data_IF_833380522784
#
_entry.id   IF_833380522784
#
_cell.length_a   1.000
_cell.length_b   1.000
_cell.length_c   1.000
_cell.angle_alpha   90.00
_cell.angle_beta   90.00
_cell.angle_gamma   90.00
#
_symmetry.space_group_name_H-M   'P 1'
#
loop_
_entity.id
_entity.type
_entity.pdbx_description
1 polymer ?
#
# COMPACT_ATOMS: atom_id res chain seq x y z
N UNK A 1 -26.27 -13.34 38.72
CA UNK A 1 -25.36 -13.89 37.63
C UNK A 1 -25.98 -13.65 36.14
N UNK A 2 -25.24 -13.35 35.33
CA UNK A 2 -25.37 -13.11 34.25
C UNK A 2 -24.72 -14.13 33.26
N UNK A 3 -25.67 -14.86 32.51
CA UNK A 3 -24.58 -15.99 31.54
C UNK A 3 -24.10 -14.99 30.27
N UNK A 4 -22.33 -15.13 30.41
CA UNK A 4 -21.79 -14.19 29.09
C UNK A 4 -22.19 -14.68 28.04
N UNK A 5 -22.52 -16.09 28.18
CA UNK A 5 -23.00 -16.70 26.51
C UNK A 5 -24.63 -16.54 25.41
N UNK A 6 -25.39 -15.30 26.73
CA UNK A 6 -26.42 -15.07 25.95
C UNK A 6 -26.42 -14.84 24.70
N UNK A 7 -27.42 -15.12 23.76
CA UNK A 7 -27.40 -14.75 21.88
C UNK A 7 -27.69 -13.34 21.93
N UNK A 8 -27.87 -12.41 22.78
CA UNK A 8 -28.19 -10.88 23.16
C UNK A 8 -26.23 -10.27 22.87
N UNK A 9 -25.86 -10.70 23.68
CA UNK A 9 -24.24 -10.50 24.21
C UNK A 9 -23.38 -10.95 22.67
N UNK A 10 -23.76 -12.14 22.60
CA UNK A 10 -23.21 -12.26 20.96
C UNK A 10 -23.51 -11.37 20.12
N UNK A 11 -24.56 -11.00 19.52
CA UNK A 11 -25.08 -10.12 18.72
C UNK A 11 -24.77 -8.74 18.76
N UNK A 12 -24.30 -8.30 19.85
CA UNK A 12 -23.93 -6.72 20.31
C UNK A 12 -22.70 -6.79 20.19
N UNK A 13 -21.92 -7.72 20.70
CA UNK A 13 -20.41 -7.79 20.62
C UNK A 13 -19.89 -7.87 19.56
N UNK A 14 -20.90 -8.40 18.13
CA UNK A 14 -20.33 -8.56 16.51
C UNK A 14 -20.93 -7.35 15.56
N UNK A 15 -22.41 -6.89 16.51
CA UNK A 15 -22.55 -5.28 15.92
C UNK A 15 -21.16 -4.07 16.39
N UNK A 16 -20.89 -4.16 17.07
CA UNK A 16 -20.04 -3.17 17.77
C UNK A 16 -18.74 -3.50 17.21
N UNK A 17 -18.31 -4.86 17.06
CA UNK A 17 -17.26 -4.97 15.72
C UNK A 17 -17.67 -4.26 14.60
N UNK A 18 -18.50 -4.59 14.26
CA UNK A 18 -18.92 -4.15 12.60
C UNK A 18 -19.33 -2.44 12.63
N UNK A 19 -19.39 -2.16 13.77
CA UNK A 19 -19.45 -0.65 13.86
C UNK A 19 -17.95 -0.01 14.51
N UNK A 20 -16.89 -0.51 14.34
CA UNK A 20 -15.42 -0.27 14.27
C UNK A 20 -14.94 -0.09 13.29
N UNK A 21 -14.89 1.73 12.81
CA UNK A 21 -14.03 1.84 11.46
C UNK A 21 -13.44 2.16 12.07
N UNK A 22 -12.32 1.84 13.21
CA UNK A 22 -10.74 2.22 13.42
C UNK A 22 -10.39 1.46 12.52
N UNK A 23 -10.58 0.08 12.06
CA UNK A 23 -9.45 -0.40 11.58
C UNK A 23 -9.97 -0.60 9.88
N UNK A 24 -11.19 -0.10 9.77
CA UNK A 24 -11.35 0.53 8.26
C UNK A 24 -10.36 1.23 7.39
N UNK A 25 -9.83 2.48 8.28
CA UNK A 25 -9.35 3.75 8.27
C UNK A 25 -7.92 3.19 7.80
N UNK A 26 -7.14 2.19 8.07
CA UNK A 26 -6.06 1.97 8.81
C UNK A 26 -5.80 0.49 7.56
N UNK A 27 -6.69 -0.12 7.45
CA UNK A 27 -6.63 -0.86 6.21
C UNK A 27 -7.07 -0.39 4.86
N UNK A 28 -7.73 0.83 4.63
CA UNK A 28 -7.42 1.65 3.55
C UNK A 28 -5.95 2.37 3.28
N UNK A 29 -5.18 2.66 4.61
CA UNK A 29 -4.09 3.30 3.85
C UNK A 29 -2.89 2.57 3.46
N UNK A 30 -3.30 1.00 4.01
CA UNK A 30 -2.49 0.06 3.59
C UNK A 30 -2.71 -0.26 2.22
N UNK A 31 -4.38 -0.57 1.65
CA UNK A 31 -4.74 -0.33 0.09
C UNK A 31 -3.96 0.42 -0.62
N UNK A 32 -4.17 1.70 0.03
CA UNK A 32 -3.72 2.75 -1.20
C UNK A 32 -2.06 2.76 -1.19
N UNK A 33 -1.08 2.43 -0.03
CA UNK A 33 0.13 2.23 0.05
C UNK A 33 0.54 0.85 -0.55
N UNK A 34 0.03 0.19 -0.67
CA UNK A 34 -0.19 -1.46 -1.65
C UNK A 34 -0.25 -1.13 -3.26
N UNK A 35 -1.22 -0.41 -3.73
CA UNK A 35 -1.43 0.35 -4.93
C UNK A 35 -0.45 0.96 -5.47
N UNK A 36 -0.13 2.05 -4.66
CA UNK A 36 1.10 2.89 -5.13
C UNK A 36 2.85 2.28 -5.12
N UNK A 37 2.46 0.99 -4.20
CA UNK A 37 4.23 0.51 -4.23
C UNK A 37 3.80 -0.58 -5.38
N UNK A 38 2.94 -1.22 -6.16
CA UNK A 38 2.61 -1.88 -7.17
C UNK A 38 2.86 -1.30 -8.37
N UNK A 39 2.53 0.04 -8.59
CA UNK A 39 2.94 1.38 -9.47
C UNK A 39 4.37 1.47 -9.42
N UNK A 40 5.01 1.78 -8.58
CA UNK A 40 6.06 1.55 -8.55
C UNK A 40 7.00 0.69 -8.59
N UNK A 41 6.52 -0.19 -8.58
CA UNK A 41 7.68 -1.83 -8.83
C UNK A 41 6.87 -1.96 -10.67
N UNK A 42 5.95 -1.37 -11.23
CA UNK A 42 5.81 -0.92 -13.28
C UNK A 42 7.08 -0.31 -13.41
N UNK A 43 7.22 0.62 -12.42
CA UNK A 43 8.11 1.66 -13.16
C UNK A 43 9.65 1.29 -13.07
N UNK A 44 9.43 0.86 -11.43
CA UNK A 44 10.90 -0.09 -11.95
C UNK A 44 11.62 -1.38 -12.76
N UNK A 45 10.13 -1.86 -13.32
CA UNK A 45 10.92 -2.87 -14.21
C UNK A 45 11.34 -1.54 -15.89
N UNK A 46 10.48 -0.85 -16.23
CA UNK A 46 10.51 -0.22 -17.09
C UNK A 46 11.99 0.68 -16.83
N UNK A 47 12.61 0.97 -15.25
CA UNK A 47 13.59 2.19 -15.34
C UNK A 47 14.71 0.75 -15.65
N UNK A 48 14.68 -0.45 -15.55
CA UNK A 48 15.39 -1.66 -15.51
C UNK A 48 15.74 -1.88 -17.65
N UNK A 49 14.73 -1.66 -18.08
CA UNK A 49 14.73 -2.12 -19.78
C UNK A 49 16.69 -1.44 -19.85
N UNK A 50 16.80 -2.14 -21.16
CA UNK A 50 18.12 -1.22 -21.59
C UNK A 50 17.97 0.03 -22.09
N UNK A 51 17.08 0.29 -23.14
CA UNK A 51 16.63 1.63 -23.71
C UNK A 51 16.17 2.88 -22.79
N UNK A 52 15.71 2.26 -21.22
CA UNK A 52 15.64 3.60 -20.56
C UNK A 52 17.32 3.48 -19.58
N UNK A 53 17.66 2.55 -19.57
CA UNK A 53 19.27 2.57 -18.69
C UNK A 53 20.16 3.38 -19.49
N UNK A 54 20.41 3.04 -21.36
CA UNK A 54 21.01 3.29 -21.98
C UNK A 54 21.00 5.46 -22.27
N UNK A 55 19.51 5.22 -22.04
CA UNK A 55 19.27 6.76 -21.93
C UNK A 55 19.48 7.98 -20.87
N UNK A 56 19.33 7.23 -19.31
CA UNK A 56 19.56 7.69 -18.37
C UNK A 56 22.09 7.58 -18.10
N UNK A 57 22.28 6.59 -18.78
CA UNK A 57 23.34 6.63 -18.41
C UNK A 57 24.33 7.85 -19.70
N UNK A 58 23.45 7.98 -20.71
CA UNK A 58 24.29 9.00 -21.78
C UNK A 58 23.78 10.30 -20.96
N UNK A 59 22.54 10.52 -20.16
CA UNK A 59 22.26 11.92 -19.65
C UNK A 59 23.47 11.81 -18.60
N UNK A 60 23.82 10.80 -18.07
CA UNK A 60 25.04 11.55 -16.37
C UNK A 60 26.30 11.15 -17.36
N UNK A 61 26.65 11.07 -18.25
CA UNK A 61 27.98 11.07 -18.81
C UNK A 61 28.03 12.24 -19.59
N UNK A 62 26.91 12.88 -20.09
CA UNK A 62 26.91 14.19 -20.49
C UNK A 62 26.95 15.59 -19.63
N UNK A 63 26.33 15.16 -18.22
CA UNK A 63 26.45 16.11 -17.21
C UNK A 63 27.72 15.91 -16.75
N UNK A 64 28.51 14.69 -17.21
CA UNK A 64 30.21 14.69 -16.70
C UNK A 64 31.01 15.26 -17.29
N UNK A 65 30.66 15.71 -18.84
CA UNK A 65 31.38 15.89 -19.54
C UNK A 65 31.75 17.10 -19.88
N UNK A 66 30.78 18.32 -19.13
CA UNK A 66 30.56 19.22 -19.16
C UNK A 66 31.25 20.45 -17.93
N UNK A 67 31.73 19.43 -17.31
CA UNK A 67 33.11 19.49 -16.30
C UNK A 67 34.45 19.58 -16.88
#
# INVERSE_FOLDING_TARGET
MTDPFSPRVVRAARRRLLQDDAGAATAEYAIATMAAVAFAGLLVVIMRSDEVRGILTDLVRRALTVA
#
